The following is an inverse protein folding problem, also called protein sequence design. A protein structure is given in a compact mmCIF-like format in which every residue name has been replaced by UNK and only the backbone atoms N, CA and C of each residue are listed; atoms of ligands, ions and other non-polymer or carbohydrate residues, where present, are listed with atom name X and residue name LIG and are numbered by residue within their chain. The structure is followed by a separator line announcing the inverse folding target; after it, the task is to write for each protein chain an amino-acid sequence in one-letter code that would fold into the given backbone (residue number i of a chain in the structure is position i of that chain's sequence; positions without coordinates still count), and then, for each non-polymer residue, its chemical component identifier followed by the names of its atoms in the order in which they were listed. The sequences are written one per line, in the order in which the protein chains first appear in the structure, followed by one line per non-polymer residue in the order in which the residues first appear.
data_IF_707222352001
#
_entry.id   IF_707222352001
#
_cell.length_a   1.000
_cell.length_b   1.000
_cell.length_c   1.000
_cell.angle_alpha   90.00
_cell.angle_beta   90.00
_cell.angle_gamma   90.00
#
_symmetry.space_group_name_H-M   'P 1'
#
loop_
_entity.id
_entity.type
_entity.pdbx_description
1 polymer ?
#
# COMPACT_ATOMS: atom_id res chain seq x y z
N UNK A 1 -15.84 8.98 34.41
CA UNK A 1 -14.51 8.75 34.33
C UNK A 1 -14.37 8.61 32.98
N UNK A 2 -13.44 9.33 31.75
CA UNK A 2 -13.88 8.54 30.51
C UNK A 2 -12.80 7.31 30.30
N UNK A 3 -13.22 6.49 29.77
CA UNK A 3 -12.02 5.49 29.24
C UNK A 3 -11.51 5.44 27.82
N UNK A 4 -10.46 5.60 27.91
CA UNK A 4 -9.74 5.45 26.20
C UNK A 4 -10.06 4.13 25.37
N UNK A 5 -10.77 4.34 24.80
CA UNK A 5 -11.45 2.66 23.55
C UNK A 5 -9.97 2.34 22.39
N UNK A 6 -9.98 3.61 21.36
CA UNK A 6 -9.35 3.56 20.88
C UNK A 6 -8.04 4.88 20.73
N UNK A 7 -6.51 4.31 20.46
CA UNK A 7 -5.86 5.68 20.43
C UNK A 7 -5.25 5.48 19.22
N UNK A 8 -5.08 6.48 18.24
CA UNK A 8 -3.48 6.32 16.93
C UNK A 8 -2.66 7.74 17.37
N UNK A 9 -1.65 7.51 16.70
CA UNK A 9 -0.52 8.42 17.05
C UNK A 9 -0.40 9.11 15.61
N UNK A 10 0.20 10.27 15.36
CA UNK A 10 0.95 10.36 14.16
C UNK A 10 1.93 10.89 14.15
N UNK A 11 3.14 10.24 15.14
CA UNK A 11 4.51 10.29 15.19
C UNK A 11 5.25 10.54 14.07
N UNK A 12 4.92 10.22 12.76
CA UNK A 12 5.60 10.18 11.85
C UNK A 12 6.23 11.52 10.94
N UNK A 13 5.21 11.93 11.75
CA UNK A 13 4.86 13.82 11.11
C UNK A 13 5.91 14.51 11.31
N UNK A 14 6.11 16.19 11.63
CA UNK A 14 6.76 17.06 11.51
C UNK A 14 6.27 17.18 13.12
N UNK A 15 7.06 17.85 13.88
CA UNK A 15 6.73 18.25 15.56
C UNK A 15 5.40 18.68 15.69
N UNK A 16 5.59 19.58 14.48
CA UNK A 16 4.52 20.36 14.63
C UNK A 16 2.69 19.99 14.32
N UNK A 17 2.93 18.99 13.70
CA UNK A 17 1.87 18.25 12.86
C UNK A 17 1.51 16.39 13.65
N UNK A 18 2.16 16.63 15.10
CA UNK A 18 2.04 15.48 15.72
C UNK A 18 1.25 15.33 16.78
N UNK A 19 0.16 14.73 16.58
CA UNK A 19 -0.94 14.70 17.49
C UNK A 19 -1.46 13.32 17.87
N UNK A 20 -1.95 12.56 19.08
CA UNK A 20 -3.16 11.53 19.17
C UNK A 20 -4.78 11.74 18.95
N UNK A 21 -4.87 10.81 18.21
CA UNK A 21 -6.44 10.96 17.72
C UNK A 21 -7.06 9.77 19.14
N UNK A 22 -7.84 9.87 19.61
CA UNK A 22 -8.44 9.15 20.72
C UNK A 22 -10.19 9.25 20.64
N UNK A 23 -10.52 7.95 20.75
CA UNK A 23 -12.32 7.64 20.86
C UNK A 23 -12.01 7.49 22.81
N UNK A 24 -13.26 8.24 23.21
CA UNK A 24 -12.91 8.29 24.76
C UNK A 24 -14.71 7.83 24.83
N UNK A 25 -14.62 6.38 25.88
CA UNK A 25 -16.11 6.44 26.15
C UNK A 25 -16.15 6.51 27.66
N UNK A 26 -17.39 7.30 28.02
CA UNK A 26 -18.28 7.12 29.18
C UNK A 26 -18.98 6.43 29.93
N UNK A 27 -19.31 6.19 31.41
CA UNK A 27 -19.92 5.45 32.34
C UNK A 27 -21.38 4.93 31.39
N UNK A 28 -21.90 6.56 30.35
CA UNK A 28 -22.85 6.54 29.85
C UNK A 28 -22.82 5.43 28.46
N UNK A 29 -21.92 4.94 28.23
CA UNK A 29 -21.15 4.66 27.14
C UNK A 29 -21.41 5.87 26.01
N UNK A 30 -21.47 6.73 26.37
CA UNK A 30 -21.77 8.29 25.03
C UNK A 30 -20.03 7.98 24.60
N UNK A 31 -19.69 8.00 23.50
CA UNK A 31 -18.60 8.44 22.88
C UNK A 31 -17.98 9.73 22.52
N UNK A 32 -16.91 10.28 22.37
CA UNK A 32 -16.31 11.19 22.28
C UNK A 32 -14.93 11.29 21.22
N UNK A 33 -15.06 11.81 20.39
CA UNK A 33 -13.34 11.84 19.50
C UNK A 33 -12.98 12.89 19.96
N UNK A 34 -11.59 12.79 20.34
CA UNK A 34 -10.50 13.71 20.86
C UNK A 34 -9.34 13.69 20.31
N UNK A 35 -8.82 14.94 19.61
CA UNK A 35 -7.50 15.00 18.98
C UNK A 35 -6.57 15.84 19.66
N UNK A 36 -5.41 15.73 20.33
CA UNK A 36 -4.40 16.59 21.31
C UNK A 36 -3.21 16.17 20.84
N UNK A 37 -2.44 17.02 20.66
CA UNK A 37 -1.02 17.33 20.47
C UNK A 37 -0.13 16.73 21.41
N UNK A 38 0.98 16.35 20.91
CA UNK A 38 1.95 15.31 21.11
C UNK A 38 3.06 16.48 21.64
N UNK A 39 3.67 17.30 21.18
CA UNK A 39 4.42 18.32 22.08
C UNK A 39 3.27 19.94 21.53
N UNK A 40 4.12 20.96 22.12
CA UNK A 40 3.60 22.05 22.72
C UNK A 40 3.63 22.69 20.95
N UNK A 41 4.58 23.01 19.69
CA UNK A 41 4.59 22.78 18.22
C UNK A 41 3.36 22.55 18.03
N UNK A 42 2.73 21.69 18.30
CA UNK A 42 1.76 20.95 17.44
C UNK A 42 0.40 21.34 18.49
N UNK A 43 0.48 22.43 18.66
CA UNK A 43 -0.69 23.22 19.71
C UNK A 43 -1.44 24.27 18.72
N UNK A 44 -1.22 25.13 17.99
CA UNK A 44 -1.52 25.81 16.86
C UNK A 44 -2.47 24.74 15.70
N UNK A 45 -1.58 23.83 15.63
CA UNK A 45 -2.36 22.72 14.58
C UNK A 45 -3.67 22.48 14.81
N UNK A 46 -4.07 21.52 15.89
CA UNK A 46 -4.88 21.05 16.85
C UNK A 46 -5.83 22.18 17.01
N UNK A 47 -5.63 23.30 17.45
CA UNK A 47 -6.26 24.38 17.70
C UNK A 47 -7.07 25.01 16.82
N UNK A 48 -6.31 24.66 15.43
CA UNK A 48 -7.12 25.45 14.40
C UNK A 48 -8.05 24.91 13.53
N UNK A 49 -8.29 23.19 13.86
CA UNK A 49 -9.56 23.01 13.97
C UNK A 49 -11.02 23.47 14.01
N UNK A 50 -10.69 23.74 15.64
CA UNK A 50 -11.78 24.30 16.27
C UNK A 50 -12.19 25.76 15.86
N UNK A 51 -11.34 26.68 15.08
CA UNK A 51 -11.47 27.72 14.16
C UNK A 51 -11.75 27.36 12.83
N UNK A 52 -11.62 26.43 12.50
CA UNK A 52 -11.76 25.80 10.92
C UNK A 52 -13.04 25.24 10.74
N UNK A 53 -13.67 24.44 11.78
CA UNK A 53 -15.23 24.13 11.67
C UNK A 53 -16.23 25.00 11.44
N UNK A 54 -16.10 26.46 11.83
CA UNK A 54 -17.55 27.16 11.80
C UNK A 54 -16.98 27.76 10.18
N UNK A 55 -15.32 28.15 9.61
CA UNK A 55 -15.33 28.52 8.01
C UNK A 55 -16.03 27.16 7.31
N UNK A 56 -15.35 25.97 7.23
CA UNK A 56 -15.72 24.66 6.54
C UNK A 56 -17.57 24.77 7.21
N UNK A 57 -18.11 24.89 7.63
CA UNK A 57 -19.54 24.65 7.82
C UNK A 57 -20.19 25.67 7.23
N UNK A 58 -19.65 27.29 6.53
CA UNK A 58 -20.23 28.17 5.92
C UNK A 58 -19.69 27.75 4.39
N UNK A 59 -18.54 27.07 4.08
CA UNK A 59 -18.32 26.95 2.49
C UNK A 59 -18.97 25.31 2.12
N UNK A 60 -19.23 24.28 2.98
CA UNK A 60 -19.96 23.74 2.43
C UNK A 60 -21.69 23.56 2.76
N UNK A 61 -22.13 24.74 1.71
CA UNK A 61 -23.59 25.04 2.25
C UNK A 61 -24.29 23.79 1.16
N UNK A 62 -23.93 22.77 0.65
CA UNK A 62 -25.08 22.05 -0.22
C UNK A 62 -25.32 21.05 0.67
N UNK A 63 -26.26 20.29 -0.18
CA UNK A 63 -27.81 19.53 0.29
C UNK A 63 -27.02 18.44 0.99
N UNK A 64 -27.63 18.82 2.25
CA UNK A 64 -27.28 17.26 3.11
C UNK A 64 -25.82 16.89 3.81
N UNK A 65 -24.86 17.85 3.41
CA UNK A 65 -23.55 17.58 3.88
C UNK A 65 -23.35 19.09 5.42
N UNK A 66 -22.97 18.23 6.43
CA UNK A 66 -21.91 19.22 7.47
C UNK A 66 -21.28 19.22 7.50
N UNK A 67 -20.47 19.92 8.76
CA UNK A 67 -19.49 19.49 9.20
C UNK A 67 -19.62 19.45 10.85
N UNK A 68 -18.58 18.24 10.86
CA UNK A 68 -18.65 17.33 12.34
C UNK A 68 -18.37 19.27 13.42
N UNK A 69 -19.18 19.58 14.50
CA UNK A 69 -18.49 20.56 15.36
C UNK A 69 -17.34 20.05 15.60
N UNK A 70 -16.37 21.18 16.21
CA UNK A 70 -15.69 21.18 17.08
C UNK A 70 -15.32 22.25 17.95
N UNK A 71 -14.76 21.43 19.35
CA UNK A 71 -14.78 22.63 20.41
C UNK A 71 -13.69 22.54 21.12
N UNK A 72 -12.56 23.49 21.35
CA UNK A 72 -11.60 23.55 22.12
C UNK A 72 -11.40 22.51 23.59
N UNK A 73 -11.20 21.80 23.74
CA UNK A 73 -11.43 21.21 24.97
C UNK A 73 -9.96 21.03 26.10
N UNK A 74 -8.83 22.23 25.93
CA UNK A 74 -7.87 22.37 26.71
C UNK A 74 -7.02 23.06 25.87
N UNK A 75 -5.76 23.63 25.87
CA UNK A 75 -4.66 23.48 25.49
C UNK A 75 -3.94 22.59 24.76
N UNK A 76 -4.02 22.49 23.40
CA UNK A 76 -3.49 21.59 22.34
C UNK A 76 -4.54 20.66 22.14
N UNK A 77 -5.39 20.92 22.46
CA UNK A 77 -6.88 19.56 22.27
C UNK A 77 -7.99 20.67 21.95
N UNK A 78 -8.98 19.41 20.94
CA UNK A 78 -9.54 19.70 20.66
C UNK A 78 -10.72 18.37 20.72
N UNK A 79 -12.16 18.20 20.95
CA UNK A 79 -13.38 17.42 20.57
C UNK A 79 -14.09 17.72 19.57
N UNK A 80 -14.71 16.25 19.48
CA UNK A 80 -15.73 16.08 18.19
C UNK A 80 -16.53 15.05 19.38
N UNK A 81 -18.11 15.25 18.76
CA UNK A 81 -19.30 14.34 19.15
C UNK A 81 -18.50 13.04 18.18
N UNK A 82 -19.22 11.64 18.63
CA UNK A 82 -18.84 10.71 17.83
C UNK A 82 -20.34 10.18 16.88
N UNK A 83 -19.92 10.66 15.58
CA UNK A 83 -20.93 10.09 15.24
C UNK A 83 -20.94 8.75 14.64
N UNK A 84 -22.16 8.08 14.17
CA UNK A 84 -22.39 6.65 14.14
C UNK A 84 -23.24 6.78 12.71
N UNK A 85 -22.68 6.23 11.35
CA UNK A 85 -22.41 6.32 10.33
C UNK A 85 -21.59 5.38 9.53
N UNK A 86 -22.25 5.06 8.06
CA UNK A 86 -21.31 4.20 7.13
C UNK A 86 -20.40 5.14 6.81
N UNK A 87 -19.12 4.65 6.99
CA UNK A 87 -18.22 5.08 6.01
C UNK A 87 -18.21 5.36 4.44
N UNK A 88 -18.03 6.53 3.68
CA UNK A 88 -17.87 6.19 2.30
C UNK A 88 -17.41 5.78 1.30
N UNK A 89 -16.20 5.48 2.28
CA UNK A 89 -14.71 5.08 1.42
C UNK A 89 -15.32 3.52 1.61
N UNK A 90 -15.68 2.77 2.34
CA UNK A 90 -15.98 1.45 3.28
C UNK A 90 -17.27 1.24 2.31
N UNK A 91 -18.42 2.02 2.03
CA UNK A 91 -19.79 1.86 1.00
C UNK A 91 -18.83 1.79 -0.30
N UNK A 92 -18.14 2.48 -1.05
CA UNK A 92 -17.69 2.15 -2.11
C UNK A 92 -16.93 1.07 -2.69
N UNK A 93 -16.10 0.79 -1.38
CA UNK A 93 -15.45 -0.70 -1.98
C UNK A 93 -16.31 -2.14 -1.83
N UNK A 94 -17.09 -1.84 -0.65
CA UNK A 94 -18.34 -3.08 -0.92
C UNK A 94 -19.58 -2.87 -2.05
N UNK A 95 -19.92 -1.96 -2.78
CA UNK A 95 -20.59 -1.26 -3.97
C UNK A 95 -19.61 -1.77 -5.05
N UNK A 96 -18.07 -1.81 -4.89
CA UNK A 96 -17.43 -2.32 -6.09
C UNK A 96 -16.72 -3.87 -6.19
N UNK A 97 -16.62 -4.26 -5.03
CA UNK A 97 -16.98 -5.96 -4.60
C UNK A 97 -17.93 -6.96 -5.42
N UNK A 98 -18.96 -5.64 -5.28
CA UNK A 98 -21.00 -6.19 -5.52
C UNK A 98 -21.03 -6.05 -6.88
N UNK A 99 -20.07 -5.25 -7.67
CA UNK A 99 -20.09 -4.88 -9.35
C UNK A 99 -21.34 -4.07 -9.24
N UNK A 100 -21.61 -3.21 -8.24
CA UNK A 100 -22.51 -2.27 -8.66
C UNK A 100 -22.03 -0.48 -8.78
N UNK A 101 -21.59 -0.79 -9.92
CA UNK A 101 -20.48 0.37 -10.73
C UNK A 101 -21.39 2.04 -10.71
N UNK A 102 -22.60 1.59 -10.76
CA UNK A 102 -23.89 2.69 -10.86
C UNK A 102 -23.90 3.40 -9.77
N UNK A 103 -23.88 2.74 -8.33
CA UNK A 103 -24.32 3.34 -7.11
C UNK A 103 -22.74 3.93 -7.06
N UNK A 104 -21.90 3.29 -7.33
CA UNK A 104 -20.32 3.97 -6.95
C UNK A 104 -19.91 5.12 -7.63
N UNK A 105 -20.74 5.44 -8.97
CA UNK A 105 -20.64 6.69 -9.76
C UNK A 105 -21.81 7.43 -9.33
N UNK A 106 -22.72 7.16 -8.77
CA UNK A 106 -23.64 8.45 -8.15
C UNK A 106 -23.05 8.68 -6.75
N UNK A 107 -22.53 8.26 -5.74
CA UNK A 107 -22.17 8.53 -4.93
C UNK A 107 -20.55 9.12 -5.02
N UNK A 108 -19.90 8.91 -6.01
CA UNK A 108 -18.58 9.50 -6.10
C UNK A 108 -19.21 11.03 -7.42
N UNK A 109 -20.21 11.10 -7.93
CA UNK A 109 -20.84 12.32 -7.99
C UNK A 109 -21.52 13.26 -7.47
N UNK A 110 -21.81 13.05 -6.54
CA UNK A 110 -22.01 13.39 -5.03
C UNK A 110 -21.51 13.99 -4.66
N UNK A 111 -20.05 13.42 -4.26
CA UNK A 111 -18.97 13.95 -3.85
C UNK A 111 -18.61 14.80 -4.46
N UNK A 112 -18.59 14.69 -5.61
CA UNK A 112 -17.77 16.16 -6.57
C UNK A 112 -19.05 17.19 -6.42
N UNK A 113 -20.21 17.27 -6.49
CA UNK A 113 -21.16 18.07 -5.92
C UNK A 113 -20.87 19.14 -4.61
N UNK A 114 -20.58 18.03 -3.71
CA UNK A 114 -19.77 18.64 -2.77
C UNK A 114 -18.81 19.87 -2.18
N UNK A 115 -17.72 19.46 -3.47
CA UNK A 115 -16.52 20.00 -3.50
C UNK A 115 -16.85 21.11 -4.71
N UNK A 116 -17.45 21.13 -5.89
CA UNK A 116 -17.58 21.82 -6.80
C UNK A 116 -19.23 23.35 -6.05
N UNK A 117 -19.86 22.60 -5.31
CA UNK A 117 -20.45 23.91 -4.88
C UNK A 117 -20.45 24.49 -3.37
N UNK A 118 -19.21 24.95 -3.45
CA UNK A 118 -18.54 25.54 -2.43
C UNK A 118 -19.40 26.21 -2.54
N UNK A 119 -18.78 27.59 -1.26
CA UNK A 119 -18.93 28.87 -1.69
C UNK A 119 -17.56 29.68 -1.98
N UNK A 120 -18.20 30.73 -3.30
CA UNK A 120 -17.15 31.53 -4.12
C UNK A 120 -15.70 30.97 -4.47
N UNK A 121 -16.21 29.60 -5.06
CA UNK A 121 -15.65 28.52 -6.17
C UNK A 121 -15.06 29.68 -6.87
N UNK A 122 -13.95 30.09 -7.37
CA UNK A 122 -13.38 30.85 -8.61
C UNK A 122 -12.07 30.09 -9.37
N UNK A 123 -11.82 30.69 -10.52
CA UNK A 123 -10.81 30.40 -10.97
C UNK A 123 -9.16 30.62 -10.01
N UNK A 124 -9.04 29.20 -10.82
CA UNK A 124 -7.23 28.52 -9.56
C UNK A 124 -6.51 29.49 -10.14
N UNK A 125 -5.75 30.13 -9.16
CA UNK A 125 -4.35 30.77 -9.23
C UNK A 125 -2.96 30.51 -8.75
N UNK A 126 -2.41 29.63 -8.78
CA UNK A 126 -0.92 29.23 -7.98
C UNK A 126 -0.84 30.46 -7.05
N UNK A 127 -0.97 31.02 -5.73
CA UNK A 127 0.13 31.79 -4.92
C UNK A 127 0.75 31.74 -4.33
N UNK A 128 2.09 32.12 -3.87
CA UNK A 128 3.04 31.84 -2.93
C UNK A 128 2.93 30.80 -2.13
N UNK A 129 1.94 30.89 -1.18
CA UNK A 129 1.51 29.66 0.06
C UNK A 129 1.33 28.29 -0.46
N UNK A 130 1.00 28.39 -1.70
CA UNK A 130 0.47 27.51 -3.01
C UNK A 130 1.55 26.28 -3.49
N UNK A 131 2.87 27.35 -3.60
CA UNK A 131 4.04 26.97 -4.46
C UNK A 131 4.88 26.64 -3.25
N UNK A 132 4.63 26.94 -1.90
CA UNK A 132 6.03 26.66 -0.20
C UNK A 132 5.85 25.33 -0.28
N UNK A 133 4.16 24.97 -0.50
CA UNK A 133 3.65 23.41 -0.21
C UNK A 133 3.71 22.66 -1.66
N UNK A 134 3.33 23.02 -2.77
CA UNK A 134 3.22 21.93 -4.17
C UNK A 134 4.17 22.13 -4.49
N UNK A 135 4.72 23.00 -4.82
CA UNK A 135 5.96 23.43 -5.79
C UNK A 135 5.76 24.14 -7.18
N UNK A 136 6.42 24.15 -7.60
CA UNK A 136 6.06 24.46 -9.49
C UNK A 136 5.97 23.62 -10.30
N UNK A 137 4.18 23.21 -9.89
CA UNK A 137 3.36 22.35 -10.73
C UNK A 137 2.63 22.83 -12.31
N UNK A 138 3.12 22.54 -13.26
CA UNK A 138 2.13 22.24 -14.66
C UNK A 138 0.89 22.16 -14.78
N UNK A 139 0.10 22.54 -14.00
CA UNK A 139 -1.40 22.24 -13.98
C UNK A 139 -2.11 22.73 -14.93
N UNK A 140 -3.23 22.09 -15.33
CA UNK A 140 -4.56 22.31 -16.71
C UNK A 140 -4.98 23.56 -16.34
N UNK A 141 -5.11 23.95 -17.77
CA UNK A 141 -5.96 25.43 -17.34
C UNK A 141 -7.10 24.83 -17.01
N UNK A 142 -8.16 25.77 -16.47
CA UNK A 142 -9.76 26.12 -16.29
C UNK A 142 -10.03 25.06 -14.57
N UNK A 143 -8.88 24.75 -14.23
CA UNK A 143 -9.27 24.65 -12.35
C UNK A 143 -9.53 25.65 -11.79
N UNK A 144 -10.28 25.14 -10.51
CA UNK A 144 -11.38 26.07 -9.59
C UNK A 144 -10.91 25.55 -8.64
N UNK A 145 -11.06 26.40 -7.38
CA UNK A 145 -10.33 26.43 -6.22
C UNK A 145 -11.38 27.46 -5.02
N UNK A 146 -11.63 27.05 -4.14
CA UNK A 146 -12.55 27.65 -3.05
C UNK A 146 -11.08 28.93 -2.18
N UNK A 147 -11.54 29.58 -1.48
CA UNK A 147 -10.89 30.37 -0.40
C UNK A 147 -10.17 29.73 0.45
N UNK A 148 -10.85 28.72 0.76
CA UNK A 148 -10.21 27.64 2.12
C UNK A 148 -10.39 26.63 1.68
N UNK A 149 -9.25 25.93 1.73
CA UNK A 149 -9.30 24.27 1.13
C UNK A 149 -9.47 23.21 2.29
N UNK A 150 -10.07 22.33 2.20
CA UNK A 150 -10.09 21.49 3.20
C UNK A 150 -9.34 19.66 2.50
N UNK A 151 -8.42 19.99 2.96
CA UNK A 151 -7.27 18.46 2.05
C UNK A 151 -7.51 17.26 2.88
N UNK A 152 -8.40 17.14 3.49
CA UNK A 152 -8.98 15.86 4.79
C UNK A 152 -10.44 15.49 4.10
N UNK A 153 -10.98 16.50 3.11
CA UNK A 153 -12.18 15.97 1.95
C UNK A 153 -11.90 15.25 1.20
N UNK A 154 -11.99 13.98 1.85
CA UNK A 154 -11.66 12.10 0.93
C UNK A 154 -12.93 11.53 1.92
N UNK A 155 -13.33 10.22 0.77
CA UNK A 155 -14.28 9.38 1.18
C UNK A 155 -13.99 8.60 2.54
N UNK A 156 -13.16 8.30 2.99
CA UNK A 156 -12.47 7.55 4.29
C UNK A 156 -12.73 8.83 5.64
N UNK A 157 -13.17 10.26 5.66
CA UNK A 157 -13.74 11.40 6.23
C UNK A 157 -14.86 11.93 6.47
N UNK A 158 -15.92 11.03 5.31
CA UNK A 158 -17.14 11.60 5.08
C UNK A 158 -18.02 10.21 5.89
N UNK A 159 -18.98 10.58 6.71
CA UNK A 159 -19.95 9.74 7.49
C UNK A 159 -21.49 9.91 6.45
N UNK A 160 -21.91 8.87 6.60
CA UNK A 160 -23.24 8.85 6.07
C UNK A 160 -24.28 8.32 7.24
N UNK A 161 -24.85 8.98 7.84
CA UNK A 161 -26.03 8.71 8.42
C UNK A 161 -26.98 9.01 7.90
N UNK A 162 -28.46 8.65 8.92
CA UNK A 162 -29.55 9.17 8.79
C UNK A 162 -30.05 10.77 8.73
N UNK A 163 -29.05 11.46 8.79
CA UNK A 163 -29.54 13.33 8.61
C UNK A 163 -28.27 13.25 7.11
N UNK A 164 -27.83 12.57 6.33
CA UNK A 164 -27.33 13.01 5.46
C UNK A 164 -25.52 12.60 5.68
N UNK A 165 -24.55 13.62 5.50
CA UNK A 165 -23.55 13.43 5.12
C UNK A 165 -22.56 14.08 6.23
N UNK A 166 -21.71 13.84 6.99
CA UNK A 166 -20.76 14.56 7.78
C UNK A 166 -19.40 14.45 8.00
N UNK A 167 -18.87 15.56 7.70
CA UNK A 167 -17.17 15.46 6.94
C UNK A 167 -16.77 15.60 8.69
N UNK A 168 -15.96 15.15 9.26
CA UNK A 168 -15.59 13.96 10.21
C UNK A 168 -14.07 14.46 10.62
N UNK A 169 -13.07 14.82 9.56
CA UNK A 169 -12.02 14.96 9.82
C UNK A 169 -11.78 16.29 8.73
N UNK A 170 -10.68 17.48 9.55
CA UNK A 170 -10.41 18.42 8.55
C UNK A 170 -9.10 19.00 9.72
N UNK A 171 -7.89 18.26 9.87
CA UNK A 171 -6.90 18.54 10.27
C UNK A 171 -6.27 19.46 8.94
N UNK A 172 -6.25 19.05 7.86
CA UNK A 172 -5.53 19.83 6.71
C UNK A 172 -6.46 21.02 5.88
N UNK A 173 -6.71 22.15 6.58
CA UNK A 173 -6.94 23.27 5.86
C UNK A 173 -6.41 24.67 5.82
N UNK A 174 -6.28 24.36 4.74
CA UNK A 174 -5.40 25.91 4.20
C UNK A 174 -6.64 26.89 4.35
N UNK A 175 -6.11 28.42 4.54
CA UNK A 175 -6.41 29.53 4.18
C UNK A 175 -5.87 30.32 2.64
N UNK A 176 -6.02 29.65 1.75
CA UNK A 176 -5.57 29.67 0.31
C UNK A 176 -6.13 28.74 -0.58
N UNK A 177 -6.25 29.12 -1.84
CA UNK A 177 -6.95 27.95 -2.97
C UNK A 177 -6.08 26.65 -3.11
N UNK A 178 -6.49 25.88 -3.42
CA UNK A 178 -6.08 24.36 -4.02
C UNK A 178 -7.40 23.80 -4.81
N UNK A 179 -6.92 23.16 -5.63
CA UNK A 179 -7.65 23.39 -7.19
C UNK A 179 -8.40 22.32 -6.39
N UNK A 180 -9.87 22.44 -6.54
CA UNK A 180 -10.82 21.14 -6.13
C UNK A 180 -10.47 20.21 -6.82
N UNK A 181 -10.47 20.03 -8.27
CA UNK A 181 -9.89 18.97 -9.19
C UNK A 181 -8.66 17.95 -8.51
N UNK A 182 -8.07 18.20 -7.81
CA UNK A 182 -6.70 17.89 -7.21
C UNK A 182 -7.31 17.28 -5.96
N UNK A 183 -8.32 18.20 -4.79
CA UNK A 183 -9.35 17.30 -4.05
C UNK A 183 -9.84 16.02 -4.35
N UNK A 184 -10.34 16.15 -5.42
CA UNK A 184 -11.63 15.51 -6.08
C UNK A 184 -10.87 13.87 -6.40
N UNK A 185 -9.65 14.04 -7.57
CA UNK A 185 -8.61 13.34 -7.61
C UNK A 185 -7.90 12.58 -6.66
N UNK A 186 -7.32 13.37 -5.84
CA UNK A 186 -7.05 12.43 -4.44
C UNK A 186 -7.71 11.52 -3.64
N UNK A 187 -9.00 12.30 -3.58
CA UNK A 187 -10.08 10.82 -2.56
C UNK A 187 -10.17 9.78 -3.87
N UNK A 188 -9.96 10.08 -5.12
CA UNK A 188 -10.08 8.68 -5.73
C UNK A 188 -8.99 8.03 -5.65
N UNK A 189 -7.62 8.39 -6.09
CA UNK A 189 -6.23 7.76 -5.67
C UNK A 189 -6.41 7.15 -4.00
N UNK A 190 -6.75 7.44 -3.37
CA UNK A 190 -6.67 7.28 -2.03
C UNK A 190 -7.79 5.91 -1.94
N UNK A 191 -8.76 5.59 -2.99
CA UNK A 191 -9.34 4.78 -2.33
C UNK A 191 -9.03 3.51 -3.32
N UNK A 192 -8.44 2.59 -2.60
CA UNK A 192 -8.11 1.40 -3.08
C UNK A 192 -8.35 0.54 -3.88
N UNK A 193 -9.75 0.30 -3.34
CA UNK A 193 -10.81 -0.49 -4.73
C UNK A 193 -11.34 0.43 -5.91
N UNK A 194 -11.16 1.47 -6.16
CA UNK A 194 -11.65 2.27 -7.61
C UNK A 194 -10.39 1.86 -8.22
N UNK A 195 -8.95 1.38 -7.80
CA UNK A 195 -7.73 1.30 -8.62
C UNK A 195 -7.93 -0.27 -9.08
N UNK A 196 -8.88 -0.81 -8.98
CA UNK A 196 -9.25 -2.42 -9.47
C UNK A 196 -10.07 -2.38 -10.12
N UNK A 197 -10.77 -0.91 -10.22
CA UNK A 197 -11.86 -1.02 -11.74
C UNK A 197 -11.19 -0.75 -13.08
N UNK A 198 -11.89 -1.04 -13.83
CA UNK A 198 -11.17 -1.02 -15.32
C UNK A 198 -10.92 0.09 -15.58
N UNK A 199 -10.20 0.49 -17.03
CA UNK A 199 -9.38 1.73 -17.33
C UNK A 199 -10.95 2.62 -17.50
N UNK A 200 -11.63 1.86 -17.94
CA UNK A 200 -13.28 2.89 -18.98
C UNK A 200 -13.89 3.61 -17.97
N UNK A 201 -13.62 2.76 -16.53
CA UNK A 201 -14.71 2.64 -15.13
C UNK A 201 -14.35 3.66 -14.61
N UNK A 202 -12.71 3.75 -14.31
CA UNK A 202 -11.84 4.86 -13.97
C UNK A 202 -11.84 6.28 -14.52
N UNK A 203 -11.91 6.21 -16.15
CA UNK A 203 -12.35 7.31 -16.77
C UNK A 203 -13.74 7.83 -16.46
N UNK A 204 -14.48 7.49 -16.68
CA UNK A 204 -15.72 7.72 -16.06
C UNK A 204 -15.93 8.47 -15.23
N UNK A 205 -14.95 7.85 -13.76
CA UNK A 205 -15.11 8.43 -12.14
C UNK A 205 -14.45 10.22 -12.04
N UNK A 206 -12.96 9.96 -12.99
CA UNK A 206 -12.75 10.83 -12.79
C UNK A 206 -13.31 11.98 -14.03
N UNK A 207 -13.86 11.59 -14.72
CA UNK A 207 -14.86 12.54 -15.74
C UNK A 207 -15.58 13.44 -15.13
N UNK A 208 -16.15 12.55 -13.89
CA UNK A 208 -16.90 13.38 -13.18
C UNK A 208 -16.78 15.08 -12.18
N UNK A 209 -15.74 14.76 -12.15
CA UNK A 209 -14.64 16.16 -11.73
C UNK A 209 -14.23 17.11 -13.02
N UNK A 210 -14.47 16.69 -14.01
CA UNK A 210 -13.42 17.46 -15.14
C UNK A 210 -12.39 17.07 -15.24
N UNK A 211 -11.59 15.78 -14.42
CA UNK A 211 -10.15 15.34 -14.95
C UNK A 211 -9.75 14.59 -15.63
N UNK A 212 -8.73 14.43 -16.73
CA UNK A 212 -8.72 13.48 -17.36
C UNK A 212 -7.98 12.60 -16.76
N UNK A 213 -7.97 11.25 -17.20
CA UNK A 213 -6.83 10.12 -16.49
C UNK A 213 -5.52 10.11 -16.61
N UNK A 214 -5.04 10.78 -17.86
CA UNK A 214 -3.97 11.07 -17.82
C UNK A 214 -3.35 12.08 -16.78
N UNK A 215 -3.62 12.79 -16.42
CA UNK A 215 -3.61 14.03 -15.25
C UNK A 215 -3.16 13.90 -14.21
N UNK A 216 -3.60 12.11 -13.45
CA UNK A 216 -3.33 11.79 -12.69
C UNK A 216 -1.88 11.73 -12.34
N UNK A 217 -0.75 11.60 -12.83
CA UNK A 217 0.25 11.63 -12.14
C UNK A 217 0.81 13.01 -11.54
N UNK A 218 0.35 13.92 -11.69
CA UNK A 218 0.14 15.66 -12.19
C UNK A 218 0.09 15.68 -10.41
N UNK A 219 -1.17 14.85 -10.52
CA UNK A 219 -2.25 15.09 -8.63
C UNK A 219 -1.69 13.76 -8.40
N UNK A 220 -0.98 13.06 -8.23
CA UNK A 220 -0.14 12.47 -7.40
C UNK A 220 1.50 12.83 -7.40
N UNK A 221 1.84 13.88 -8.32
CA UNK A 221 2.44 14.63 -7.26
C UNK A 221 3.00 15.43 -6.91
N UNK A 222 1.18 16.49 -6.86
CA UNK A 222 0.93 17.54 -5.32
C UNK A 222 0.86 16.22 -4.26
N UNK A 223 0.24 15.20 -4.55
CA UNK A 223 -0.05 14.35 -2.90
C UNK A 223 1.08 14.17 -2.34
N UNK A 224 2.27 13.84 -3.20
CA UNK A 224 3.17 13.46 -2.84
C UNK A 224 4.55 14.66 -2.03
N UNK A 225 4.30 16.15 -2.18
CA UNK A 225 4.41 17.42 -1.81
C UNK A 225 4.04 17.45 -0.73
N UNK A 226 2.43 17.45 -0.82
CA UNK A 226 1.53 17.64 0.34
C UNK A 226 2.04 16.65 1.41
N UNK A 227 2.73 15.27 0.85
CA UNK A 227 3.08 13.99 2.38
C UNK A 227 4.60 14.57 2.44
N UNK A 228 5.39 15.20 1.97
CA UNK A 228 6.44 15.73 2.29
C UNK A 228 6.66 16.78 2.85
N UNK A 229 5.85 18.00 2.90
CA UNK A 229 4.81 18.89 3.75
C UNK A 229 4.97 18.73 5.44
N UNK A 230 3.72 17.46 5.37
CA UNK A 230 3.30 16.70 6.32
C UNK A 230 4.76 16.26 7.05
N UNK A 231 5.18 15.09 6.50
CA UNK A 231 6.33 14.44 6.97
C UNK A 231 7.80 15.37 7.36
N UNK A 232 7.95 16.15 7.13
CA UNK A 232 9.19 17.21 6.41
C UNK A 232 10.79 16.35 5.77
N UNK A 233 10.03 15.18 5.05
CA UNK A 233 11.24 14.37 4.55
C UNK A 233 11.19 14.44 2.76
N UNK A 234 12.21 14.73 2.29
CA UNK A 234 12.51 14.98 0.72
C UNK A 234 12.22 13.62 0.36
N UNK A 235 12.81 12.44 0.92
CA UNK A 235 12.17 11.16 0.20
C UNK A 235 10.78 10.54 0.81
N UNK A 236 10.04 10.28 0.05
CA UNK A 236 9.46 9.54 1.26
C UNK A 236 9.33 7.66 0.93
N UNK A 237 10.71 7.80 1.62
CA UNK A 237 11.39 6.48 1.89
C UNK A 237 10.43 5.34 2.08
N UNK A 238 11.01 3.97 1.57
CA UNK A 238 9.82 2.92 1.64
C UNK A 238 9.73 2.28 3.12
N UNK A 239 10.71 2.62 3.77
CA UNK A 239 10.76 2.78 5.51
C UNK A 239 9.52 3.15 5.88
N UNK A 240 9.13 4.69 5.97
CA UNK A 240 8.19 5.42 6.06
C UNK A 240 6.69 5.03 5.82
N UNK A 241 6.36 4.48 4.32
CA UNK A 241 5.28 4.18 4.24
C UNK A 241 5.20 2.23 4.87
N UNK A 242 6.55 1.80 4.97
CA UNK A 242 6.06 0.59 6.10
C UNK A 242 5.85 0.92 7.63
N UNK A 243 6.29 2.20 7.95
CA UNK A 243 5.65 2.46 9.16
C UNK A 243 4.50 2.74 9.07
N UNK A 244 4.21 3.55 8.34
CA UNK A 244 2.79 3.92 8.03
C UNK A 244 1.63 2.69 8.15
N UNK A 245 2.14 1.51 7.35
CA UNK A 245 1.47 0.76 7.10
C UNK A 245 1.39 -0.17 8.49
N UNK A 246 2.55 -0.41 9.00
CA UNK A 246 2.60 -1.51 9.76
C UNK A 246 2.06 -0.95 11.36
N UNK A 247 1.25 0.12 11.37
CA UNK A 247 1.01 0.66 12.70
C UNK A 247 2.37 0.49 13.92
N UNK A 248 2.00 1.47 14.56
CA UNK A 248 3.13 1.83 15.80
C UNK A 248 3.07 0.52 17.32
N UNK A 249 2.10 0.03 16.99
CA UNK A 249 1.58 -0.65 18.12
C UNK A 249 2.26 -2.25 17.94
N UNK A 250 2.67 -2.62 16.88
CA UNK A 250 2.81 -4.19 16.52
C UNK A 250 4.47 -4.28 17.26
N UNK A 251 5.26 -3.33 16.91
CA UNK A 251 6.81 -3.21 17.23
C UNK A 251 6.91 -3.09 18.98
N UNK A 252 6.26 -2.43 20.21
CA UNK A 252 6.69 -2.65 21.50
C UNK A 252 6.50 -3.85 21.85
N UNK A 253 5.63 -4.66 21.51
CA UNK A 253 5.61 -5.66 21.97
C UNK A 253 6.83 -6.95 21.56
N UNK A 254 7.36 -6.83 20.08
CA UNK A 254 8.61 -7.64 19.76
C UNK A 254 9.66 -7.05 20.09
N UNK A 255 9.94 -6.17 20.28
CA UNK A 255 11.53 -5.45 20.53
C UNK A 255 11.97 -5.94 22.01
N UNK A 256 11.14 -6.58 22.72
CA UNK A 256 11.51 -7.70 23.64
C UNK A 256 11.99 -9.08 23.21
N UNK A 257 11.62 -9.72 22.23
CA UNK A 257 11.73 -11.03 22.03
C UNK A 257 12.22 -10.81 20.37
N UNK A 258 13.63 -10.41 20.40
CA UNK A 258 14.31 -10.15 19.15
C UNK A 258 14.75 -11.53 18.59
N UNK A 259 14.32 -12.89 19.11
CA UNK A 259 14.87 -14.18 18.54
C UNK A 259 14.35 -14.80 17.50
N UNK A 260 12.96 -14.06 17.33
CA UNK A 260 12.51 -14.64 15.87
C UNK A 260 12.83 -13.58 14.72
N UNK A 261 13.91 -12.24 14.69
CA UNK A 261 14.21 -11.51 14.00
C UNK A 261 14.94 -12.11 13.56
N UNK A 262 15.75 -13.09 14.29
CA UNK A 262 17.07 -14.01 13.71
C UNK A 262 16.85 -15.00 13.20
N UNK A 263 17.22 -15.26 11.84
CA UNK A 263 17.41 -16.80 10.97
C UNK A 263 18.70 -17.40 10.54
N UNK A 264 18.48 -18.56 10.54
CA UNK A 264 19.49 -19.49 10.16
C UNK A 264 19.44 -19.54 9.18
N UNK A 265 20.95 -19.70 8.89
CA UNK A 265 21.24 -19.68 7.42
C UNK A 265 22.28 -20.91 7.55
N UNK A 266 21.91 -22.30 6.74
CA UNK A 266 22.41 -23.55 6.45
C UNK A 266 23.34 -23.92 5.26
N UNK A 267 24.68 -24.74 5.06
CA UNK A 267 24.63 -25.05 3.90
C UNK A 267 24.62 -26.79 4.22
N UNK A 268 24.17 -27.47 3.30
CA UNK A 268 24.33 -29.10 3.81
C UNK A 268 24.75 -29.46 2.65
N UNK A 269 26.10 -30.69 2.67
CA UNK A 269 26.64 -31.39 1.64
C UNK A 269 25.96 -32.72 1.40
N UNK A 270 25.55 -32.96 0.46
CA UNK A 270 24.81 -33.91 0.60
C UNK A 270 25.90 -35.39 -0.03
N UNK A 271 26.14 -36.70 0.57
CA UNK A 271 27.25 -37.39 0.83
C UNK A 271 27.28 -38.21 -0.77
N UNK A 272 28.09 -38.67 -1.64
CA UNK A 272 28.20 -39.38 -2.65
C UNK A 272 27.95 -40.61 -1.96
N UNK A 273 28.18 -41.27 -0.85
CA UNK A 273 27.77 -42.87 -0.38
C UNK A 273 26.60 -42.88 0.07
N UNK A 274 26.02 -41.98 -0.06
CA UNK A 274 24.41 -42.40 0.69
C UNK A 274 24.27 -41.82 2.25
N UNK A 275 25.13 -41.41 2.65
CA UNK A 275 25.00 -40.93 4.16
C UNK A 275 24.09 -39.58 3.94
N UNK A 276 23.68 -39.80 5.44
CA UNK A 276 22.51 -38.22 5.92
C UNK A 276 23.80 -37.14 5.08
N UNK A 277 22.87 -35.94 4.95
CA UNK A 277 23.56 -34.91 4.51
C UNK A 277 24.38 -34.23 5.98
N UNK A 278 25.30 -33.54 5.83
CA UNK A 278 26.02 -33.06 6.79
C UNK A 278 25.80 -31.19 6.29
N UNK A 279 25.88 -31.20 7.54
CA UNK A 279 25.86 -29.23 8.03
C UNK A 279 27.27 -28.70 8.08
N UNK A 280 27.64 -28.40 6.68
CA UNK A 280 29.00 -27.51 6.43
C UNK A 280 29.06 -26.62 7.16
N UNK A 281 27.89 -25.44 6.76
CA UNK A 281 27.98 -24.23 7.53
C UNK A 281 26.65 -23.66 8.51
N UNK A 282 26.92 -23.77 9.41
CA UNK A 282 25.84 -22.66 10.44
C UNK A 282 25.94 -20.92 10.59
N UNK A 283 25.37 -20.34 9.82
CA UNK A 283 25.68 -18.71 10.93
C UNK A 283 23.90 -18.20 11.22
N UNK A 284 24.31 -17.32 11.63
CA UNK A 284 22.61 -16.60 12.40
C UNK A 284 22.95 -15.30 11.98
N UNK A 285 21.43 -14.53 11.18
CA UNK A 285 21.59 -13.38 10.61
C UNK A 285 19.97 -12.73 10.95
N UNK A 286 20.25 -11.41 11.21
CA UNK A 286 19.55 -10.39 11.18
C UNK A 286 18.26 -10.34 9.84
N UNK A 287 17.58 -10.27 9.61
CA UNK A 287 16.45 -9.28 8.63
C UNK A 287 17.36 -8.89 7.28
N UNK A 288 17.28 -8.54 6.20
CA UNK A 288 18.30 -7.92 4.74
C UNK A 288 19.05 -8.64 4.17
N UNK A 289 20.23 -7.88 3.80
CA UNK A 289 21.01 -8.69 2.56
C UNK A 289 21.97 -9.44 3.76
N UNK A 290 22.11 -10.62 3.46
CA UNK A 290 23.70 -11.95 3.89
C UNK A 290 24.00 -11.56 2.92
N UNK A 291 25.69 -11.52 3.22
CA UNK A 291 26.96 -12.23 2.50
C UNK A 291 27.45 -12.95 2.94
N UNK A 292 28.14 -14.07 2.43
CA UNK A 292 28.77 -14.92 3.14
C UNK A 292 29.91 -15.58 1.78
N UNK A 293 30.77 -15.58 2.28
CA UNK A 293 31.93 -16.68 1.92
C UNK A 293 32.09 -18.05 2.93
N UNK A 294 31.39 -19.32 2.34
CA UNK A 294 31.48 -20.54 2.97
C UNK A 294 32.61 -21.13 2.34
N UNK A 295 33.56 -21.87 3.32
CA UNK A 295 34.67 -23.20 2.46
C UNK A 295 33.94 -23.94 2.36
N UNK A 296 34.21 -24.99 1.75
CA UNK A 296 33.72 -26.25 1.49
C UNK A 296 34.94 -26.97 1.82
N UNK A 297 35.11 -27.69 3.39
CA UNK A 297 35.89 -28.98 3.77
C UNK A 297 35.43 -30.09 2.15
N UNK A 298 36.67 -30.79 1.90
CA UNK A 298 36.85 -32.43 1.61
C UNK A 298 35.38 -32.39 0.37
N UNK A 299 35.58 -31.27 -0.29
CA UNK A 299 34.44 -31.24 -1.69
C UNK A 299 34.15 -32.35 -2.38
N UNK A 300 35.39 -33.34 -2.50
CA UNK A 300 34.94 -34.57 -3.32
C UNK A 300 34.06 -35.57 -2.49
N UNK A 301 33.88 -35.30 -1.41
CA UNK A 301 33.17 -35.85 -1.07
C UNK A 301 31.73 -35.97 -0.91
N UNK A 302 31.23 -34.85 -1.26
CA UNK A 302 29.42 -34.19 -1.90
C UNK A 302 29.30 -34.53 -3.20
N UNK A 303 28.12 -34.77 -3.55
CA UNK A 303 27.32 -35.11 -4.86
C UNK A 303 27.39 -33.55 -4.94
N UNK A 304 26.32 -33.03 -4.04
CA UNK A 304 25.58 -31.81 -4.58
C UNK A 304 25.68 -30.84 -3.00
N UNK A 305 24.68 -30.14 -3.15
CA UNK A 305 24.75 -28.86 -2.28
C UNK A 305 23.27 -28.76 -1.76
N UNK A 306 23.18 -28.20 -0.66
CA UNK A 306 21.54 -27.97 -0.09
C UNK A 306 21.73 -26.52 0.73
N UNK A 307 21.31 -25.63 0.15
CA UNK A 307 21.47 -24.30 0.63
C UNK A 307 20.02 -23.90 1.09
N UNK A 308 19.51 -23.86 2.78
CA UNK A 308 18.73 -23.30 3.52
C UNK A 308 18.95 -21.62 4.00
N UNK A 309 18.56 -21.01 3.34
CA UNK A 309 19.40 -19.56 3.37
C UNK A 309 17.94 -18.93 4.48
N UNK A 310 16.93 -19.51 5.38
CA UNK A 310 16.04 -18.85 6.01
C UNK A 310 15.44 -20.56 6.77
N UNK A 311 15.35 -20.50 8.01
CA UNK A 311 14.63 -21.31 8.66
C UNK A 311 12.68 -20.83 8.63
N UNK A 312 12.36 -20.16 7.88
CA UNK A 312 11.03 -19.89 7.66
C UNK A 312 10.64 -19.47 6.54
N UNK A 313 9.44 -19.10 6.04
CA UNK A 313 8.85 -18.85 4.93
C UNK A 313 9.55 -17.48 4.88
N UNK A 314 9.63 -17.13 3.23
CA UNK A 314 9.86 -16.09 2.94
C UNK A 314 9.84 -15.86 1.68
N UNK A 315 10.60 -14.20 1.22
CA UNK A 315 11.01 -13.92 -0.13
C UNK A 315 12.35 -13.70 -0.22
N UNK A 316 12.97 -14.43 -1.16
CA UNK A 316 14.37 -14.00 -1.16
C UNK A 316 14.43 -13.52 -2.82
N UNK A 317 15.34 -13.04 -2.90
CA UNK A 317 16.31 -12.38 -3.97
C UNK A 317 17.80 -12.66 -4.29
N UNK A 318 18.09 -13.41 -5.08
CA UNK A 318 19.26 -14.05 -4.88
C UNK A 318 20.09 -13.09 -6.37
N UNK A 319 21.25 -12.46 -5.57
CA UNK A 319 21.84 -11.23 -6.18
C UNK A 319 23.06 -12.30 -6.83
N UNK A 320 24.07 -12.60 -6.12
CA UNK A 320 24.82 -13.11 -6.53
C UNK A 320 24.81 -14.90 -5.95
N UNK A 321 24.85 -16.25 -6.42
CA UNK A 321 25.65 -17.79 -6.00
C UNK A 321 26.41 -17.84 -6.99
N UNK A 322 27.68 -18.11 -5.79
CA UNK A 322 28.73 -18.56 -7.29
C UNK A 322 29.75 -19.30 -6.22
N UNK A 323 30.06 -20.28 -7.28
CA UNK A 323 31.47 -21.29 -6.41
C UNK A 323 33.16 -21.06 -6.78
N UNK A 324 33.88 -21.34 -6.51
CA UNK A 324 35.06 -21.29 -6.23
C UNK A 324 35.88 -22.92 -6.80
N UNK A 325 36.44 -22.66 -7.92
CA UNK A 325 37.08 -23.93 -8.74
C UNK A 325 38.75 -23.02 -9.05
N UNK A 326 39.63 -24.05 -8.56
CA UNK A 326 40.68 -23.06 -9.27
C UNK A 326 41.20 -22.23 -9.53
N UNK A 327 41.10 -21.26 -7.95
CA UNK A 327 41.05 -20.31 -7.94
C UNK A 327 40.30 -19.14 -8.95
N UNK A 328 39.39 -19.99 -9.96
CA UNK A 328 38.04 -19.61 -10.06
C UNK A 328 36.77 -19.32 -10.06
N UNK A 329 35.87 -18.28 -10.06
CA UNK A 329 34.71 -18.11 -9.37
C UNK A 329 33.81 -18.38 -10.91
N UNK A 330 32.63 -19.12 -10.53
CA UNK A 330 31.56 -19.38 -11.51
C UNK A 330 30.62 -18.86 -10.81
N UNK A 331 29.37 -18.88 -11.75
CA UNK A 331 27.95 -18.71 -11.34
C UNK A 331 27.41 -20.32 -11.38
N UNK A 332 26.88 -20.46 -9.89
CA UNK A 332 26.03 -21.81 -9.57
C UNK A 332 24.47 -21.77 -10.33
N UNK A 333 24.46 -22.74 -10.73
CA UNK A 333 22.69 -23.16 -11.57
C UNK A 333 22.06 -23.78 -10.53
N UNK A 334 20.67 -23.53 -9.81
CA UNK A 334 20.34 -24.86 -9.37
C UNK A 334 19.43 -25.70 -9.86
N UNK A 335 19.58 -26.54 -9.64
CA UNK A 335 19.17 -28.05 -9.90
C UNK A 335 17.72 -28.36 -9.39
N UNK A 336 17.37 -27.46 -8.16
CA UNK A 336 15.78 -27.58 -7.69
C UNK A 336 16.21 -26.25 -6.52
N UNK A 337 14.54 -26.04 -6.16
CA UNK A 337 14.48 -25.15 -5.43
C UNK A 337 12.46 -25.23 -5.20
N UNK A 338 11.87 -25.32 -3.88
CA UNK A 338 10.86 -25.44 -3.00
C UNK A 338 10.03 -24.37 -3.19
N UNK A 339 10.67 -23.31 -4.11
CA UNK A 339 9.83 -22.00 -3.89
C UNK A 339 8.57 -22.42 -5.16
N UNK A 340 7.24 -21.58 -4.88
CA UNK A 340 5.93 -21.45 -5.56
C UNK A 340 6.03 -20.87 -6.41
N UNK A 341 6.68 -19.50 -6.62
CA UNK A 341 6.56 -18.82 -7.58
C UNK A 341 7.74 -17.99 -7.93
N UNK A 342 8.48 -17.91 -8.77
CA UNK A 342 9.58 -16.99 -8.95
C UNK A 342 9.07 -15.91 -9.71
N UNK A 343 9.72 -14.38 -9.72
CA UNK A 343 9.10 -13.10 -9.93
C UNK A 343 10.49 -12.51 -10.17
N UNK A 344 10.87 -12.93 -11.83
CA UNK A 344 12.52 -12.29 -11.93
C UNK A 344 13.38 -12.84 -11.39
N UNK A 345 14.19 -12.32 -10.45
CA UNK A 345 15.10 -12.92 -9.26
C UNK A 345 15.23 -13.14 -7.73
N UNK A 346 13.37 -12.87 -7.98
CA UNK A 346 13.00 -13.03 -6.27
C UNK A 346 12.50 -14.73 -6.49
N UNK A 347 12.17 -15.19 -5.45
CA UNK A 347 11.53 -16.47 -5.36
C UNK A 347 10.74 -16.19 -3.67
N UNK A 348 9.24 -17.00 -4.13
CA UNK A 348 8.49 -16.80 -2.71
C UNK A 348 8.06 -18.01 -2.38
N UNK A 349 8.40 -18.47 -1.12
CA UNK A 349 8.46 -19.68 -0.34
C UNK A 349 7.17 -19.62 0.66
N UNK A 350 6.38 -20.27 0.74
CA UNK A 350 5.17 -20.89 1.66
C UNK A 350 5.82 -21.75 2.52
N UNK A 351 7.12 -22.45 2.34
CA UNK A 351 8.07 -23.06 3.89
C UNK A 351 9.42 -22.61 3.83
N UNK A 352 10.31 -23.02 4.47
CA UNK A 352 11.21 -22.62 4.65
C UNK A 352 12.27 -23.50 3.47
N UNK A 353 12.70 -22.59 2.66
CA UNK A 353 13.63 -22.17 1.53
C UNK A 353 14.68 -23.43 1.60
N UNK A 354 14.31 -24.63 0.26
CA UNK A 354 14.95 -25.05 -0.11
C UNK A 354 15.81 -24.52 -1.53
N UNK A 355 17.15 -25.24 -1.40
CA UNK A 355 17.81 -24.92 -3.08
C UNK A 355 18.84 -25.68 -3.28
N UNK A 356 18.78 -26.20 -3.74
CA UNK A 356 20.06 -27.57 -4.47
C UNK A 356 20.68 -26.82 -5.56
N UNK A 357 21.75 -27.47 -5.56
CA UNK A 357 22.78 -27.31 -7.17
C UNK A 357 24.00 -28.71 -6.76
N UNK A 358 24.37 -28.93 -7.81
CA UNK A 358 25.26 -29.94 -8.16
C UNK A 358 26.83 -29.56 -7.84
N UNK A 359 27.84 -30.21 -6.70
CA UNK A 359 28.92 -30.10 -6.92
C UNK A 359 29.56 -29.95 -8.07
N UNK A 360 30.47 -29.44 -8.29
CA UNK A 360 31.46 -29.14 -8.98
C UNK A 360 32.91 -28.80 -8.58
N UNK A 361 33.06 -29.54 -7.23
CA UNK A 361 34.29 -29.68 -6.35
C UNK A 361 34.56 -27.79 -6.26
N UNK A 362 33.69 -27.50 -5.51
CA UNK A 362 33.66 -26.27 -5.19
C UNK A 362 34.40 -26.31 -3.81
N UNK A 363 36.06 -24.86 -3.75
CA UNK A 363 36.32 -25.20 -2.60
C UNK A 363 35.65 -24.29 -1.98
N UNK A 364 35.25 -23.16 -2.57
CA UNK A 364 33.75 -22.15 -1.88
C UNK A 364 33.07 -21.69 -2.09
N UNK A 365 31.58 -20.98 -1.37
CA UNK A 365 30.71 -20.90 -2.03
C UNK A 365 30.70 -19.26 -1.57
N UNK A 366 30.28 -18.37 -2.63
CA UNK A 366 30.22 -16.94 -2.41
C UNK A 366 28.58 -16.56 -2.78
N UNK A 367 27.58 -16.49 -1.20
CA UNK A 367 26.19 -16.07 -1.18
C UNK A 367 25.81 -14.93 -1.36
N UNK A 368 25.59 -14.12 -1.93
CA UNK A 368 24.70 -12.74 -1.37
C UNK A 368 23.14 -12.79 -2.10
N UNK A 369 22.26 -12.79 -1.16
CA UNK A 369 20.88 -12.55 -1.43
C UNK A 369 19.92 -11.63 -0.02
N UNK A 370 18.77 -10.96 -0.43
CA UNK A 370 18.17 -10.42 0.22
C UNK A 370 16.93 -10.97 0.35
N UNK A 371 16.71 -11.16 1.98
CA UNK A 371 15.56 -12.01 2.67
C UNK A 371 14.72 -11.10 3.45
N UNK A 372 13.55 -11.38 3.21
CA UNK A 372 11.97 -10.85 3.93
C UNK A 372 11.46 -12.58 4.23
N UNK A 373 12.04 -12.39 5.98
CA UNK A 373 10.76 -13.59 6.55
C UNK A 373 9.73 -13.41 6.76
N UNK A 374 8.56 -14.63 6.67
CA UNK A 374 7.51 -14.07 7.59
C UNK A 374 7.34 -13.34 8.59
N UNK A 375 7.92 -13.48 9.60
CA UNK A 375 8.05 -12.72 11.13
C UNK A 375 7.41 -11.46 10.82
N UNK A 376 7.67 -11.03 9.55
CA UNK A 376 7.28 -9.51 8.90
C UNK A 376 5.70 -9.81 8.72
N UNK A 377 4.94 -8.95 9.38
CA UNK A 377 3.39 -9.21 9.05
C UNK A 377 3.38 -8.89 7.52
N UNK A 378 3.86 -8.07 6.70
CA UNK A 378 3.33 -7.79 5.20
C UNK A 378 4.00 -9.33 4.61
N UNK A 379 4.58 -9.55 5.11
CA UNK A 379 5.30 -10.57 3.97
C UNK A 379 4.87 -11.97 3.94
N UNK A 380 4.32 -12.30 5.03
CA UNK A 380 3.31 -13.35 4.85
C UNK A 380 2.03 -13.02 4.36
N UNK A 381 1.17 -11.67 4.24
CA UNK A 381 0.33 -11.31 3.43
C UNK A 381 1.19 -11.14 1.52
N UNK A 382 2.16 -10.56 1.66
CA UNK A 382 2.58 -10.70 0.37
C UNK A 382 2.60 -11.70 -0.24
N UNK A 383 3.34 -13.00 -0.09
CA UNK A 383 3.61 -14.20 -0.18
C UNK A 383 1.99 -15.10 -0.12
N UNK A 384 1.23 -15.16 0.21
CA UNK A 384 -0.37 -15.47 -0.11
C UNK A 384 -0.73 -15.26 -1.74
N UNK A 385 -0.75 -13.64 -1.27
CA UNK A 385 -1.29 -12.94 -2.28
C UNK A 385 -0.99 -13.46 -3.82
N UNK A 386 0.62 -13.02 -3.87
CA UNK A 386 1.34 -13.78 -4.56
C UNK A 386 1.15 -14.91 -5.39
N UNK A 387 0.86 -15.71 -4.58
CA UNK A 387 0.50 -17.36 -4.71
C UNK A 387 -0.47 -17.36 -5.69
N UNK A 388 -1.54 -16.98 -5.12
CA UNK A 388 -3.03 -17.10 -5.38
C UNK A 388 -2.85 -16.45 -6.67
N UNK A 389 -2.53 -15.22 -6.80
CA UNK A 389 -2.49 -14.68 -8.32
C UNK A 389 -1.97 -15.40 -9.30
N UNK A 390 -0.70 -16.18 -9.04
CA UNK A 390 0.24 -16.96 -9.78
C UNK A 390 -1.03 -18.26 -9.92
N UNK A 391 -1.52 -18.93 -9.32
CA UNK A 391 -2.32 -19.71 -9.63
C UNK A 391 -3.65 -19.76 -10.50
N UNK A 392 -4.46 -18.20 -9.71
CA UNK A 392 -5.22 -17.76 -10.80
C UNK A 392 -4.82 -17.70 -11.70
N UNK A 393 -3.63 -16.88 -12.38
CA UNK A 393 -3.11 -17.16 -13.92
C UNK A 393 -2.96 -18.02 -14.94
N UNK A 394 -2.36 -19.22 -13.75
CA UNK A 394 -2.51 -20.84 -14.88
C UNK A 394 -4.01 -21.24 -15.11
N UNK A 395 -5.09 -21.16 -13.94
CA UNK A 395 -6.15 -21.60 -14.54
C UNK A 395 -6.91 -20.95 -15.80
N UNK A 396 -6.72 -19.59 -15.17
CA UNK A 396 -7.01 -18.51 -16.38
C UNK A 396 -6.10 -18.76 -18.33
N UNK A 397 -4.93 -19.43 -18.20
CA UNK A 397 -4.13 -19.80 -19.36
C UNK A 397 -5.09 -21.11 -19.62
N UNK A 398 -5.58 -21.94 -18.66
CA UNK A 398 -6.30 -23.32 -18.98
C UNK A 398 -7.51 -23.30 -19.67
N UNK A 399 -7.92 -21.99 -19.23
CA UNK A 399 -9.83 -21.36 -19.81
C UNK A 399 -9.02 -21.20 -21.34
N UNK A 400 -7.98 -19.78 -21.27
CA UNK A 400 -8.30 -19.18 -22.69
C UNK A 400 -7.28 -20.27 -23.72
N UNK A 401 -6.51 -20.83 -23.28
CA UNK A 401 -5.99 -22.20 -24.34
C UNK A 401 -7.44 -22.97 -24.80
N UNK A 402 -7.68 -23.55 -24.07
CA UNK A 402 -9.68 -24.21 -24.37
C UNK A 402 -10.24 -23.50 -25.27
N UNK A 403 -10.29 -22.02 -24.86
CA UNK A 403 -11.63 -21.39 -25.83
C UNK A 403 -10.44 -21.39 -27.31
N UNK A 404 -9.50 -20.84 -27.33
CA UNK A 404 -8.47 -20.62 -28.65
C UNK A 404 -8.54 -21.67 -29.33
N UNK A 405 -8.65 -23.61 -28.59
CA UNK A 405 -8.45 -24.28 -29.36
C UNK A 405 -9.93 -24.68 -29.45
N UNK A 406 -10.62 -24.57 -29.24
CA UNK A 406 -12.67 -24.61 -29.71
C UNK A 406 -12.80 -23.49 -30.80
N UNK A 407 -11.82 -22.15 -31.21
CA UNK A 407 -12.22 -21.42 -32.45
C UNK A 407 -11.17 -22.07 -33.22
N UNK A 408 -10.12 -21.94 -32.95
CA UNK A 408 -9.00 -22.70 -33.99
C UNK A 408 -10.24 -24.51 -34.81
N UNK A 409 -10.35 -24.88 -33.79
CA UNK A 409 -11.02 -25.98 -34.39
C UNK A 409 -12.35 -25.71 -35.43
N UNK A 410 -13.50 -25.02 -34.72
CA UNK A 410 -14.34 -24.43 -34.99
C UNK A 410 -14.33 -23.45 -36.74
N UNK A 411 -13.09 -22.96 -36.64
CA UNK A 411 -12.91 -22.03 -37.86
C UNK A 411 -12.15 -23.17 -39.18
N UNK A 412 -11.31 -24.34 -37.97
CA UNK A 412 -11.36 -25.39 -39.10
C UNK A 412 -12.05 -26.49 -39.66
N UNK A 413 -12.84 -26.71 -38.90
CA UNK A 413 -14.29 -27.55 -39.19
C UNK A 413 -15.11 -26.47 -41.15
N UNK A 414 -15.10 -24.71 -40.37
CA UNK A 414 -15.87 -24.23 -41.21
C UNK A 414 -15.16 -24.11 -42.87
N UNK A 415 -13.76 -24.10 -42.68
CA UNK A 415 -13.14 -23.82 -43.67
C UNK A 415 -13.19 -25.27 -44.72
N UNK A 416 -12.84 -26.32 -44.26
CA UNK A 416 -12.88 -27.92 -44.96
C UNK A 416 -14.38 -27.90 -45.25
N UNK A 417 -15.29 -27.62 -44.60
CA UNK A 417 -16.83 -27.47 -45.23
C UNK A 417 -17.12 -26.67 -46.54
N UNK A 418 -16.46 -25.35 -47.00
CA UNK A 418 -16.23 -24.33 -47.72
C UNK A 418 -15.52 -25.05 -48.86
N UNK A 419 -14.38 -26.61 -48.71
CA UNK A 419 -13.65 -26.95 -49.76
C UNK A 419 -14.56 -27.94 -50.29
N UNK A 420 -15.33 -29.01 -49.26
CA UNK A 420 -16.26 -30.08 -49.91
C UNK A 420 -17.53 -29.48 -50.48
N UNK A 421 -17.53 -28.50 -50.57
CA UNK A 421 -19.08 -27.26 -51.46
C UNK A 421 -18.66 -27.33 -52.49
N UNK A 422 -17.64 -27.43 -53.23
CA UNK A 422 -17.55 -26.90 -54.64
C UNK A 422 -17.12 -28.26 -55.55
N UNK A 423 -17.89 -29.34 -55.45
CA UNK A 423 -17.84 -30.07 -56.71
C UNK A 423 -19.50 -30.71 -56.97
N UNK A 424 -20.15 -29.53 -57.46
CA UNK A 424 -21.43 -29.99 -58.56
C UNK A 424 -21.94 -28.70 -59.34
#
# INVERSE_FOLDING_TARGET
MKNVIYAKYSRERREEFQIATLILEDGESEKTVRKQALHEKAFAHVEAMAVNAPRLARNYQSQGLRVCPCKRDGEGRVSFPFIRGENMDQFLAERIAEGDFKQVKEKVGLFWQFLSSQKDVEPFVPGEKFREIFGEISLPDGLTAAPVSNLDMVFSNILMDGEGFAVTDYEWVFDFPVPIQFLFARSLLLQGAIQTLSREQQEELYALGGVKLEERPLYHEMEVCFQKYVTGREELNVLSRLHAKMGTDCYFLDYWNTEHLYYRVRLLGIPRDGSEPVCLHESRHFQGTVEEKIQVPDTGRYRAFTLLPVDTEAILKINRLEGTREEKEEKVSLTYHNGQVKNGDAYYFKEPPRMEFENREYHSLTVEYVVWHRNHFLIGESIDLRVENEQLRRELGKYTGRLHNRVIRKIGRLLRDRRSGKTE
#
